data_IF_119042214421
#
_entry.id   IF_119042214421
#
_cell.length_a   1.000
_cell.length_b   1.000
_cell.length_c   1.000
_cell.angle_alpha   90.00
_cell.angle_beta   90.00
_cell.angle_gamma   90.00
#
_symmetry.space_group_name_H-M   'P 1'
#
loop_
_entity.id
_entity.type
_entity.pdbx_description
1 polymer ?
#
# COMPACT_ATOMS: atom_id res chain seq x y z
N UNK A 1 8.29 -43.46 -57.91
CA UNK A 1 7.46 -43.68 -56.83
C UNK A 1 8.30 -43.43 -55.41
N UNK A 2 9.39 -44.17 -55.09
CA UNK A 2 10.34 -43.91 -54.47
C UNK A 2 10.81 -41.90 -54.00
N UNK A 3 11.29 -41.48 -55.61
CA UNK A 3 11.97 -39.87 -55.10
C UNK A 3 10.33 -38.76 -54.76
N UNK A 4 9.25 -39.21 -54.84
CA UNK A 4 8.19 -38.32 -54.39
C UNK A 4 7.71 -38.57 -53.12
N UNK A 5 7.93 -39.73 -52.68
CA UNK A 5 7.97 -39.95 -51.13
C UNK A 5 9.21 -39.60 -50.76
N UNK A 6 10.20 -39.20 -50.97
CA UNK A 6 11.68 -39.08 -50.16
C UNK A 6 11.15 -37.31 -50.38
N UNK A 7 11.13 -36.67 -51.62
CA UNK A 7 10.79 -34.86 -51.70
C UNK A 7 9.69 -35.10 -50.69
N UNK A 8 8.72 -35.43 -50.49
CA UNK A 8 7.29 -35.38 -49.79
C UNK A 8 7.87 -35.24 -48.11
N UNK A 9 8.77 -36.49 -47.98
CA UNK A 9 9.04 -36.91 -46.17
C UNK A 9 10.04 -35.25 -45.80
N UNK A 10 10.85 -35.33 -46.62
CA UNK A 10 11.36 -33.69 -46.69
C UNK A 10 11.21 -32.98 -46.17
N UNK A 11 10.05 -32.28 -47.10
CA UNK A 11 8.96 -31.19 -46.76
C UNK A 11 8.49 -31.12 -45.76
N UNK A 12 7.79 -32.11 -45.05
CA UNK A 12 7.36 -32.35 -44.23
C UNK A 12 8.46 -32.53 -42.59
N UNK A 13 9.47 -32.85 -42.98
CA UNK A 13 10.37 -32.60 -41.64
C UNK A 13 10.58 -30.79 -41.61
N UNK A 14 10.98 -30.17 -42.84
CA UNK A 14 11.25 -29.31 -43.35
C UNK A 14 10.06 -27.85 -42.14
N UNK A 15 8.90 -28.27 -42.56
CA UNK A 15 7.30 -27.80 -42.14
C UNK A 15 7.82 -28.31 -40.54
N UNK A 16 7.76 -29.28 -40.60
CA UNK A 16 8.18 -29.92 -38.66
C UNK A 16 9.13 -29.08 -37.65
N UNK A 17 10.25 -28.99 -38.64
CA UNK A 17 11.26 -27.97 -37.71
C UNK A 17 11.15 -26.20 -37.57
N UNK A 18 10.42 -25.87 -38.88
CA UNK A 18 10.20 -24.74 -38.84
C UNK A 18 8.64 -24.16 -37.28
N UNK A 19 7.79 -25.40 -37.43
CA UNK A 19 6.88 -25.05 -36.05
C UNK A 19 7.59 -25.42 -34.94
N UNK A 20 8.30 -26.22 -34.68
CA UNK A 20 9.24 -26.50 -33.46
C UNK A 20 10.33 -24.95 -32.71
N UNK A 21 10.85 -24.41 -34.09
CA UNK A 21 11.36 -22.88 -34.10
C UNK A 21 10.64 -21.98 -33.55
N UNK A 22 9.17 -22.09 -34.17
CA UNK A 22 8.28 -20.78 -33.96
C UNK A 22 7.53 -21.30 -32.62
N UNK A 23 7.65 -22.20 -31.87
CA UNK A 23 7.09 -22.55 -30.39
C UNK A 23 8.78 -22.51 -29.62
N UNK A 24 9.93 -22.40 -30.02
CA UNK A 24 11.01 -22.94 -28.97
C UNK A 24 10.66 -21.03 -28.86
N UNK A 25 10.72 -19.90 -29.94
CA UNK A 25 10.79 -18.48 -30.40
C UNK A 25 9.46 -18.41 -28.84
N UNK A 26 8.53 -18.50 -29.82
CA UNK A 26 7.23 -17.90 -28.73
C UNK A 26 7.44 -18.32 -27.25
N UNK A 27 7.88 -20.06 -26.63
CA UNK A 27 8.35 -19.92 -25.05
C UNK A 27 9.30 -18.99 -24.56
N UNK A 28 10.16 -18.68 -25.47
CA UNK A 28 11.41 -18.33 -24.61
C UNK A 28 10.78 -16.28 -24.70
N UNK A 29 10.07 -16.25 -25.57
CA UNK A 29 9.39 -14.77 -24.93
C UNK A 29 8.24 -14.61 -23.90
N UNK A 30 7.51 -15.76 -24.12
CA UNK A 30 6.76 -15.66 -23.13
C UNK A 30 7.13 -15.89 -21.62
N UNK A 31 8.34 -16.71 -21.67
CA UNK A 31 9.20 -17.33 -20.37
C UNK A 31 10.35 -16.10 -19.74
N UNK A 32 10.22 -14.96 -20.10
CA UNK A 32 11.30 -13.69 -19.94
C UNK A 32 10.87 -12.77 -19.49
N UNK A 33 10.48 -12.76 -18.35
CA UNK A 33 10.27 -10.61 -17.94
C UNK A 33 11.43 -10.33 -18.34
N UNK A 34 10.56 -8.99 -18.90
CA UNK A 34 11.89 -7.94 -19.62
C UNK A 34 11.52 -7.21 -18.12
N UNK A 35 12.73 -6.32 -18.33
CA UNK A 35 12.72 -5.47 -17.22
C UNK A 35 11.79 -4.30 -17.02
N UNK A 36 11.40 -4.12 -17.99
CA UNK A 36 9.85 -3.06 -18.24
C UNK A 36 8.89 -4.22 -17.40
N UNK A 37 8.82 -5.50 -17.10
CA UNK A 37 7.61 -6.30 -16.82
C UNK A 37 7.88 -5.99 -15.07
N UNK A 38 9.03 -6.17 -14.86
CA UNK A 38 9.64 -6.43 -13.49
C UNK A 38 9.38 -4.70 -13.08
N UNK A 39 9.26 -4.13 -13.62
CA UNK A 39 9.49 -2.68 -12.56
C UNK A 39 7.68 -2.14 -12.93
N UNK A 40 6.99 -2.39 -13.99
CA UNK A 40 5.61 -2.51 -13.84
C UNK A 40 4.84 -3.11 -12.59
N UNK A 41 5.36 -4.54 -12.11
CA UNK A 41 4.97 -5.37 -11.31
C UNK A 41 5.25 -4.97 -9.98
N UNK A 42 6.52 -3.98 -9.59
CA UNK A 42 7.16 -3.33 -8.64
C UNK A 42 6.54 -2.43 -8.54
N UNK A 43 5.90 -1.03 -9.40
CA UNK A 43 5.06 -0.05 -8.99
C UNK A 43 3.82 -0.25 -9.12
N UNK A 44 3.40 -1.18 -9.35
CA UNK A 44 1.80 -1.77 -9.12
C UNK A 44 1.87 -2.09 -7.03
N UNK A 45 2.83 -3.20 -7.26
CA UNK A 45 3.19 -3.65 -5.60
C UNK A 45 3.23 -2.43 -5.00
N UNK A 46 4.19 -1.09 -5.13
CA UNK A 46 4.15 0.22 -4.27
C UNK A 46 2.80 0.65 -4.30
N UNK A 47 1.92 0.37 -5.04
CA UNK A 47 0.12 1.29 -5.09
C UNK A 47 -0.28 0.36 -4.21
N UNK A 48 -0.10 -0.80 -4.01
CA UNK A 48 -0.86 -2.15 -3.41
C UNK A 48 -0.78 -1.75 -2.08
N UNK A 49 0.62 -1.85 -1.78
CA UNK A 49 1.48 -1.63 -0.19
C UNK A 49 1.29 -0.09 0.37
N UNK A 50 0.67 0.76 -0.26
CA UNK A 50 0.36 2.14 0.06
C UNK A 50 -1.23 1.72 0.78
N UNK A 51 -1.89 1.36 -0.05
CA UNK A 51 -3.58 1.28 -0.07
C UNK A 51 -3.66 0.57 1.62
N UNK A 52 -3.08 -0.45 1.15
CA UNK A 52 -3.04 -1.48 2.87
C UNK A 52 -2.76 -1.14 3.75
N UNK A 53 -1.96 0.39 3.89
CA UNK A 53 -1.98 0.80 5.48
C UNK A 53 -2.58 0.69 6.25
N UNK A 54 -1.70 0.42 7.57
CA UNK A 54 -2.58 -0.02 8.73
C UNK A 54 -1.99 0.50 9.74
N UNK A 55 -1.92 1.18 10.64
CA UNK A 55 -1.48 2.26 11.73
C UNK A 55 -1.22 0.78 13.18
N UNK A 56 -0.24 0.65 12.97
CA UNK A 56 -0.18 -0.23 14.27
C UNK A 56 -0.54 -0.26 15.77
N UNK A 57 -0.13 -0.94 16.17
CA UNK A 57 -0.85 -1.13 17.70
C UNK A 57 -0.43 0.15 18.87
N UNK A 58 1.10 0.17 18.79
CA UNK A 58 1.95 1.30 19.22
C UNK A 58 1.57 2.59 19.10
N UNK A 59 1.25 2.78 17.69
CA UNK A 59 0.99 3.93 17.25
C UNK A 59 -0.60 4.57 17.55
N UNK A 60 -1.36 3.77 17.11
CA UNK A 60 -2.83 3.78 17.61
C UNK A 60 -2.81 3.93 19.38
N UNK A 61 -2.26 3.14 20.16
CA UNK A 61 -1.95 3.94 21.41
C UNK A 61 -1.98 5.68 21.71
N UNK A 62 -0.51 5.75 21.22
CA UNK A 62 -0.04 6.58 21.65
C UNK A 62 -0.91 8.19 20.95
N UNK A 63 -1.70 7.85 19.65
CA UNK A 63 -2.64 8.82 19.19
C UNK A 63 -4.10 9.17 19.59
N UNK A 64 -4.15 8.22 20.52
CA UNK A 64 -5.23 7.82 21.66
C UNK A 64 -4.91 8.92 23.14
N UNK A 65 -3.60 8.53 23.53
CA UNK A 65 -2.77 9.04 24.67
C UNK A 65 -3.02 10.58 24.51
N UNK A 66 -2.69 11.16 23.36
CA UNK A 66 -2.27 12.13 23.27
C UNK A 66 -4.19 13.06 22.67
N UNK A 67 -4.82 12.09 21.99
CA UNK A 67 -6.05 12.82 22.16
C UNK A 67 -6.60 12.67 23.84
N UNK A 68 -6.48 12.16 24.30
CA UNK A 68 -6.87 12.09 25.95
C UNK A 68 -6.47 13.16 26.80
N UNK A 69 -5.03 13.37 26.46
CA UNK A 69 -4.14 14.49 26.99
C UNK A 69 -5.16 16.15 26.51
N UNK A 70 -5.41 16.39 25.29
CA UNK A 70 -5.53 17.17 24.36
C UNK A 70 -7.23 17.46 25.22
N UNK A 71 -7.73 16.38 25.27
CA UNK A 71 -9.50 16.27 25.88
C UNK A 71 -8.82 16.89 27.63
N UNK A 72 -8.26 16.63 28.06
CA UNK A 72 -8.25 16.92 29.68
C UNK A 72 -7.54 17.85 30.04
N UNK A 73 -7.08 18.69 29.03
CA UNK A 73 -6.61 20.37 29.31
C UNK A 73 -7.07 21.21 30.33
N UNK A 74 -6.91 21.49 31.74
CA UNK A 74 -7.84 22.33 32.47
C UNK A 74 -8.03 24.17 31.53
N UNK A 75 -7.03 24.02 30.12
CA UNK A 75 -7.22 25.59 30.05
C UNK A 75 -8.49 25.31 28.75
N UNK A 76 -9.07 24.51 28.63
CA UNK A 76 -10.22 24.14 27.26
C UNK A 76 -10.78 23.96 27.61
N UNK A 77 -11.51 25.43 26.57
CA UNK A 77 -12.77 25.91 27.01
C UNK A 77 -13.86 25.11 26.00
N UNK A 78 -13.33 24.84 24.36
CA UNK A 78 -13.81 24.15 23.93
C UNK A 78 -13.25 22.50 23.16
N UNK A 79 -14.03 21.76 22.99
CA UNK A 79 -13.88 20.32 22.81
C UNK A 79 -14.07 19.52 21.18
N UNK A 80 -14.97 20.92 20.47
CA UNK A 80 -14.95 20.86 19.11
C UNK A 80 -13.83 20.75 18.86
N UNK A 81 -13.17 21.23 18.71
CA UNK A 81 -11.78 21.04 17.80
C UNK A 81 -10.68 20.57 18.17
N UNK A 82 -10.43 19.42 19.47
CA UNK A 82 -9.55 18.75 19.88
C UNK A 82 -8.72 18.19 19.27
N UNK A 83 -8.99 17.55 18.22
CA UNK A 83 -8.37 16.33 17.28
C UNK A 83 -8.33 17.49 16.14
N UNK A 84 -8.17 18.86 16.18
CA UNK A 84 -7.44 19.59 15.32
C UNK A 84 -5.49 19.74 16.31
N UNK A 85 -6.28 20.26 17.70
CA UNK A 85 -4.68 20.26 18.34
C UNK A 85 -3.74 19.09 18.13
N UNK A 86 -4.96 18.20 18.85
CA UNK A 86 -4.04 16.56 18.64
C UNK A 86 -3.22 16.34 17.63
N UNK A 87 -3.94 16.54 16.18
CA UNK A 87 -3.10 16.98 14.78
C UNK A 87 -1.95 17.50 14.66
N UNK A 88 -2.11 18.49 15.07
CA UNK A 88 -1.39 19.22 15.23
C UNK A 88 0.12 19.04 16.31
N UNK A 89 -0.35 18.94 17.30
CA UNK A 89 0.84 18.03 18.39
C UNK A 89 1.40 16.44 17.54
N UNK A 90 0.82 15.47 17.20
CA UNK A 90 0.99 15.03 16.36
C UNK A 90 2.20 14.87 15.30
N UNK A 91 2.05 16.16 14.45
CA UNK A 91 2.74 16.83 13.76
C UNK A 91 4.12 17.23 14.16
N UNK A 92 4.38 17.76 15.42
CA UNK A 92 5.09 18.47 15.75
C UNK A 92 6.32 17.02 16.72
N UNK A 93 5.55 15.83 17.40
CA UNK A 93 6.23 15.18 17.82
C UNK A 93 6.49 14.21 17.18
N UNK A 94 6.32 13.91 15.79
CA UNK A 94 6.20 12.93 14.85
C UNK A 94 7.34 11.39 15.36
N UNK A 95 8.38 12.28 15.92
CA UNK A 95 9.28 10.91 16.21
C UNK A 95 9.13 10.44 17.34
N UNK A 96 8.35 11.14 18.15
CA UNK A 96 7.93 10.67 19.63
C UNK A 96 7.17 9.32 19.48
N UNK A 97 6.09 9.80 18.53
CA UNK A 97 4.66 8.97 18.04
C UNK A 97 5.10 7.86 17.50
N UNK A 98 6.43 7.85 16.81
CA UNK A 98 6.48 6.95 16.20
C UNK A 98 5.97 7.19 14.70
N UNK A 99 5.81 8.38 14.31
CA UNK A 99 4.78 8.74 13.13
C UNK A 99 5.51 9.16 11.91
N UNK A 100 6.58 8.85 11.86
CA UNK A 100 7.74 9.55 10.72
C UNK A 100 7.28 8.26 9.56
N UNK A 101 6.73 7.91 9.32
CA UNK A 101 6.28 6.62 7.85
C UNK A 101 4.22 7.02 8.23
N UNK A 102 4.28 8.13 8.71
CA UNK A 102 2.84 8.56 8.22
C UNK A 102 2.60 10.14 7.72
N UNK A 103 3.95 10.59 8.38
CA UNK A 103 4.00 12.57 8.78
C UNK A 103 4.86 12.60 7.30
N UNK A 104 4.38 13.24 6.30
CA UNK A 104 4.60 13.77 4.86
C UNK A 104 4.55 12.47 3.59
N UNK A 105 3.21 11.56 4.32
CA UNK A 105 3.15 11.12 3.19
C UNK A 105 1.25 11.21 2.85
N UNK A 106 0.86 11.87 2.28
CA UNK A 106 -0.23 12.70 1.96
C UNK A 106 -2.19 11.77 2.21
N UNK A 107 -1.45 10.13 1.59
CA UNK A 107 -2.99 9.29 1.98
C UNK A 107 -2.94 8.73 3.43
N UNK A 108 -1.92 9.07 4.37
CA UNK A 108 -1.06 8.12 5.12
C UNK A 108 -1.74 9.45 6.33
N UNK A 109 -1.41 10.61 6.00
CA UNK A 109 -2.00 11.54 6.61
C UNK A 109 -3.81 11.94 6.64
N UNK A 110 -4.14 11.42 5.38
CA UNK A 110 -5.47 11.61 5.28
C UNK A 110 -6.35 10.19 6.42
N UNK A 111 -5.49 8.95 6.24
CA UNK A 111 -5.74 8.37 7.48
C UNK A 111 -5.70 8.57 8.92
N UNK A 112 -4.89 8.90 9.35
CA UNK A 112 -4.40 9.84 10.41
C UNK A 112 -5.56 10.99 10.89
N UNK A 113 -5.69 12.07 10.06
CA UNK A 113 -6.67 13.07 10.19
C UNK A 113 -8.16 11.93 10.84
N UNK A 114 -8.53 11.16 9.77
CA UNK A 114 -9.74 10.30 10.14
C UNK A 114 -10.02 9.44 11.60
N UNK A 115 -8.55 9.31 11.63
CA UNK A 115 -8.52 8.15 12.76
C UNK A 115 -8.28 9.23 14.76
N UNK A 116 -7.46 10.39 14.58
CA UNK A 116 -7.83 11.07 15.70
C UNK A 116 -9.03 11.42 15.04
N UNK A 117 -10.11 11.84 14.32
CA UNK A 117 -11.25 12.58 14.49
C UNK A 117 -12.03 11.71 15.26
N UNK A 118 -12.04 10.15 14.72
CA UNK A 118 -12.66 8.98 15.64
C UNK A 118 -12.55 9.13 17.03
N UNK A 119 -10.93 9.30 17.19
CA UNK A 119 -10.92 8.69 18.59
C UNK A 119 -10.76 9.57 19.17
N UNK A 120 -10.88 11.03 18.89
CA UNK A 120 -10.85 12.43 19.74
C UNK A 120 -12.63 12.48 20.29
N UNK A 121 -13.43 11.94 19.18
CA UNK A 121 -14.72 11.64 19.47
C UNK A 121 -15.44 10.30 20.76
N UNK A 122 -14.45 9.09 20.66
CA UNK A 122 -14.61 8.00 21.97
C UNK A 122 -14.15 8.37 23.28
N UNK A 123 -12.81 9.44 23.21
CA UNK A 123 -12.41 9.65 24.17
C UNK A 123 -13.11 10.95 24.64
N UNK A 124 -13.82 11.74 23.54
CA UNK A 124 -14.48 12.45 24.81
C UNK A 124 -16.15 11.52 24.91
N UNK A 125 -16.24 11.06 24.35
CA UNK A 125 -17.55 10.28 25.05
C UNK A 125 -17.68 9.27 26.38
N UNK A 126 -16.44 8.99 26.47
CA UNK A 126 -16.09 8.41 27.54
C UNK A 126 -15.94 9.46 29.03
N UNK A 127 -15.30 10.36 28.38
CA UNK A 127 -14.86 11.67 29.21
C UNK A 127 -16.17 12.03 29.77
N UNK A 128 -17.84 11.70 28.79
CA UNK A 128 -19.06 12.66 29.28
C UNK A 128 -19.78 11.22 30.36
N UNK A 129 -19.26 10.12 30.22
CA UNK A 129 -19.58 9.27 30.88
C UNK A 129 -19.18 9.00 32.15
N UNK A 130 -17.85 9.48 32.43
CA UNK A 130 -16.98 9.78 33.83
C UNK A 130 -17.24 10.91 34.59
N UNK A 131 -18.11 11.96 34.12
CA UNK A 131 -18.10 13.00 34.91
C UNK A 131 -19.70 13.47 34.91
#
# INVERSE_FOLDING_TARGET
LSTRILGMAATYQEAAYGRRREREVWQAKEGALTAGDVLGVMSDLKVRLRDNFTFGKGQRANIRAVCADEMYKPSRTSFKDSHVDAIQRLHKEKEKHELTNVIGHADREKALAALVRRTSSSVRNNYREDV
#
